data_IF_954244508420
#
_entry.id   IF_954244508420
#
_cell.length_a   1.000
_cell.length_b   1.000
_cell.length_c   1.000
_cell.angle_alpha   90.00
_cell.angle_beta   90.00
_cell.angle_gamma   90.00
#
_symmetry.space_group_name_H-M   'P 1'
#
loop_
_entity.id
_entity.type
_entity.pdbx_description
1 polymer ?
#
# COMPACT_ATOMS: atom_id res chain seq x y z
N UNK A 1 -1.13 -16.61 -3.01
CA UNK A 1 -2.32 -16.90 -3.22
C UNK A 1 -3.08 -17.72 -3.73
N UNK A 2 -4.53 -18.56 -3.85
CA UNK A 2 -5.07 -18.35 -4.64
C UNK A 2 -5.47 -18.27 -6.11
N UNK A 3 -6.07 -18.77 -7.04
CA UNK A 3 -6.41 -18.04 -8.34
C UNK A 3 -7.67 -17.73 -7.61
N UNK A 4 -7.68 -15.97 -8.26
CA UNK A 4 -9.10 -15.32 -8.33
C UNK A 4 -9.35 -14.47 -6.86
N UNK A 5 -7.95 -14.82 -5.76
CA UNK A 5 -7.83 -14.27 -4.46
C UNK A 5 -7.55 -13.01 -4.51
N UNK A 6 -8.49 -12.32 -3.49
CA UNK A 6 -8.69 -11.04 -3.15
C UNK A 6 -7.36 -10.44 -2.41
N UNK A 7 -6.41 -9.62 -2.08
CA UNK A 7 -5.55 -8.81 -1.11
C UNK A 7 -5.79 -7.62 -1.09
N UNK A 8 -5.94 -6.62 0.31
CA UNK A 8 -5.94 -6.02 0.76
C UNK A 8 -4.79 -5.43 1.64
N UNK A 9 -4.11 -4.56 1.45
CA UNK A 9 -3.09 -3.66 2.50
C UNK A 9 -3.79 -2.26 2.08
N UNK A 10 -3.23 -2.31 3.68
CA UNK A 10 -3.03 -0.44 3.81
C UNK A 10 -1.88 -0.12 4.53
N UNK A 11 -0.88 0.80 3.87
CA UNK A 11 0.10 1.42 4.57
C UNK A 11 -0.01 2.89 4.98
N UNK A 12 1.29 3.71 5.70
CA UNK A 12 1.43 4.87 5.42
C UNK A 12 1.77 5.27 4.38
N UNK A 13 1.06 6.76 3.67
CA UNK A 13 1.19 7.42 2.58
C UNK A 13 2.57 8.03 2.11
N UNK A 14 3.22 7.82 1.19
CA UNK A 14 4.64 8.45 1.18
C UNK A 14 5.64 8.02 0.14
N UNK A 15 6.71 8.03 0.13
CA UNK A 15 7.66 7.85 -0.78
C UNK A 15 8.90 8.13 -0.41
N UNK A 16 9.07 7.56 1.34
CA UNK A 16 9.92 7.64 2.15
C UNK A 16 9.81 6.69 3.11
N UNK A 17 11.04 6.39 3.53
CA UNK A 17 11.74 5.42 4.39
C UNK A 17 11.55 6.60 5.99
N UNK A 18 10.68 6.55 7.16
CA UNK A 18 10.98 7.00 8.06
C UNK A 18 11.37 5.90 9.06
N UNK A 19 12.17 6.10 10.13
CA UNK A 19 12.55 5.82 11.16
C UNK A 19 11.71 6.32 12.50
N UNK A 20 11.20 6.05 13.12
CA UNK A 20 10.68 6.74 14.68
C UNK A 20 10.88 5.42 15.80
N UNK A 21 11.81 5.87 16.66
CA UNK A 21 12.22 5.43 17.61
C UNK A 21 12.41 3.69 16.95
N UNK A 22 12.25 2.36 17.74
CA UNK A 22 13.08 1.37 17.00
C UNK A 22 12.16 0.64 15.94
N UNK A 23 10.72 1.75 15.01
CA UNK A 23 10.51 1.29 13.93
C UNK A 23 10.65 2.00 12.89
N UNK A 24 10.98 1.09 11.56
CA UNK A 24 10.83 1.25 10.26
C UNK A 24 9.62 1.44 9.80
N UNK A 25 9.23 2.81 8.75
CA UNK A 25 7.83 2.89 8.47
C UNK A 25 8.35 3.18 6.86
N UNK A 26 7.91 1.91 6.24
CA UNK A 26 7.86 1.88 5.03
C UNK A 26 6.96 2.81 3.82
N UNK A 27 7.03 3.86 3.91
CA UNK A 27 5.62 4.63 3.62
C UNK A 27 5.77 4.28 1.91
N UNK A 28 4.30 4.07 1.53
CA UNK A 28 4.02 3.61 0.14
C UNK A 28 2.85 4.53 -0.42
N UNK A 29 3.20 3.95 -1.72
CA UNK A 29 2.21 4.61 -3.17
C UNK A 29 2.18 4.06 -3.90
N UNK A 30 1.12 4.71 -4.63
CA UNK A 30 0.70 4.17 -6.16
C UNK A 30 1.93 3.32 -7.19
N UNK A 31 2.92 4.46 -7.58
CA UNK A 31 4.47 4.16 -8.21
C UNK A 31 5.18 3.46 -7.79
N UNK A 32 4.72 3.40 -6.14
CA UNK A 32 5.89 2.20 -5.91
C UNK A 32 5.45 0.51 -5.99
N UNK A 33 4.20 1.07 -5.75
CA UNK A 33 3.11 -0.61 -5.34
C UNK A 33 2.95 -1.54 -6.94
N UNK A 34 2.80 -0.29 -8.01
CA UNK A 34 2.15 -1.09 -9.35
C UNK A 34 3.25 -2.02 -9.56
N UNK A 35 4.65 -1.64 -9.84
CA UNK A 35 5.54 -2.57 -10.29
C UNK A 35 5.52 -4.13 -9.84
N UNK A 36 4.85 -4.40 -8.46
CA UNK A 36 4.89 -5.49 -7.64
C UNK A 36 3.55 -6.13 -8.14
N UNK A 37 2.79 -5.68 -8.97
CA UNK A 37 1.55 -6.17 -9.62
C UNK A 37 1.32 -6.59 -10.74
N UNK A 38 2.39 -6.09 -11.56
CA UNK A 38 2.63 -6.29 -13.11
C UNK A 38 2.39 -7.86 -13.10
N UNK A 39 1.43 -8.78 -13.76
CA UNK A 39 1.77 -9.98 -14.52
C UNK A 39 1.07 -10.68 -13.49
N UNK A 40 1.01 -10.05 -11.85
CA UNK A 40 0.57 -10.78 -10.60
C UNK A 40 -0.72 -10.88 -10.55
N UNK A 41 -1.45 -9.41 -10.18
CA UNK A 41 -2.44 -8.98 -9.83
C UNK A 41 -3.40 -8.08 -10.78
N UNK A 42 -4.59 -8.28 -10.86
CA UNK A 42 -5.52 -7.24 -11.43
C UNK A 42 -5.64 -6.36 -10.37
N UNK A 43 -5.38 -4.68 -11.04
CA UNK A 43 -5.88 -3.58 -9.45
C UNK A 43 -7.30 -3.62 -9.50
N UNK A 44 -8.11 -3.90 -8.01
CA UNK A 44 -9.52 -3.46 -8.04
C UNK A 44 -9.81 -2.06 -7.84
N UNK A 45 -8.82 -1.51 -6.87
CA UNK A 45 -8.91 0.14 -6.57
C UNK A 45 -7.79 0.23 -5.62
N UNK A 46 -6.95 1.50 -5.89
CA UNK A 46 -6.25 1.89 -4.89
C UNK A 46 -6.78 3.20 -4.23
N UNK A 47 -6.91 3.77 -3.57
CA UNK A 47 -7.21 5.29 -2.76
C UNK A 47 -6.54 5.33 -1.67
N UNK A 48 -6.61 6.81 -1.34
CA UNK A 48 -5.99 7.32 -0.15
C UNK A 48 -7.13 7.66 1.00
N UNK A 49 -6.89 7.81 2.28
CA UNK A 49 -7.81 8.54 3.28
C UNK A 49 -7.18 8.74 4.55
N UNK A 50 -7.68 10.11 5.36
CA UNK A 50 -7.12 10.43 5.93
C UNK A 50 -6.34 9.40 7.05
N UNK A 51 -5.25 9.84 7.77
CA UNK A 51 -4.74 9.19 9.07
C UNK A 51 -5.12 10.01 10.37
N UNK A 52 -6.18 9.38 11.40
CA UNK A 52 -6.26 9.96 12.05
C UNK A 52 -5.62 9.86 13.68
N UNK A 53 -4.28 9.75 13.10
CA UNK A 53 -3.33 9.29 14.48
C UNK A 53 -2.33 10.31 13.94
N UNK A 54 -1.49 10.55 15.05
CA UNK A 54 0.17 10.96 15.03
C UNK A 54 0.57 9.92 13.97
N UNK A 55 0.78 10.75 13.06
CA UNK A 55 1.64 9.68 11.56
C UNK A 55 3.03 9.59 12.13
N UNK A 56 3.43 9.02 10.95
CA UNK A 56 5.02 8.92 10.92
C UNK A 56 5.17 9.62 9.57
N UNK A 57 3.83 9.27 8.94
CA UNK A 57 4.17 9.68 7.91
C UNK A 57 4.02 11.39 7.39
N UNK A 58 4.59 12.21 6.84
CA UNK A 58 4.59 13.56 6.17
C UNK A 58 3.09 13.78 5.80
N UNK A 59 2.41 12.88 5.13
CA UNK A 59 0.79 13.70 3.84
C UNK A 59 0.10 12.73 5.20
N UNK A 60 0.31 12.25 6.19
CA UNK A 60 -0.75 11.89 6.99
C UNK A 60 -1.92 11.44 6.62
N UNK A 61 -1.70 10.51 5.51
CA UNK A 61 -2.50 9.88 4.83
C UNK A 61 -2.14 8.21 4.79
N UNK A 62 -3.11 7.77 4.88
CA UNK A 62 -3.16 5.80 4.47
C UNK A 62 -3.58 5.77 3.19
N UNK A 63 -2.30 4.78 2.59
CA UNK A 63 -2.30 4.47 1.51
C UNK A 63 -2.95 3.09 1.37
N UNK A 64 -4.45 2.88 0.27
CA UNK A 64 -5.13 1.52 0.47
C UNK A 64 -5.12 0.88 -1.06
N UNK A 65 -5.37 -0.24 -0.81
CA UNK A 65 -5.18 -0.88 -2.11
C UNK A 65 -5.72 -2.15 -2.22
N UNK A 66 -6.92 -2.43 -3.48
CA UNK A 66 -7.07 -3.95 -3.06
C UNK A 66 -6.77 -4.53 -4.47
N UNK A 67 -6.36 -5.75 -4.40
CA UNK A 67 -5.74 -6.43 -5.85
C UNK A 67 -6.43 -7.61 -6.22
N UNK A 68 -6.51 -8.29 -6.92
CA UNK A 68 -6.87 -9.67 -7.21
C UNK A 68 -6.09 -10.46 -7.69
N UNK A 69 -5.61 -11.74 -7.19
CA UNK A 69 -4.13 -12.79 -7.98
C UNK A 69 -4.70 -12.71 -9.25
N UNK A 70 -4.48 -13.25 -10.65
CA UNK A 70 -4.61 -13.58 -11.84
C UNK A 70 -3.95 -14.73 -12.11
N UNK A 71 -5.10 -15.60 -12.76
CA UNK A 71 -4.58 -17.09 -12.86
C UNK A 71 -2.77 -17.08 -13.71
N UNK A 72 -1.80 -17.71 -12.87
CA UNK A 72 -0.70 -18.10 -13.38
C UNK A 72 -0.81 -19.63 -13.54
#
# INVERSE_FOLDING_TARGET
MKPDGIFYACYTHGDDLVQADDRDFYNMNEDIVKPYFDGLFDVIKMWTSEDGRISASKDKLWFNFIVKKIYL
#
